data_IF_753409023669
#
_entry.id   IF_753409023669
#
_cell.length_a   1.000
_cell.length_b   1.000
_cell.length_c   1.000
_cell.angle_alpha   90.00
_cell.angle_beta   90.00
_cell.angle_gamma   90.00
#
_symmetry.space_group_name_H-M   'P 1'
#
loop_
_entity.id
_entity.type
_entity.pdbx_description
1 polymer ?
#
# COMPACT_ATOMS: atom_id res chain seq x y z
N UNK A 1 64.44 2.52 29.51
CA UNK A 1 64.08 1.82 28.88
C UNK A 1 62.64 1.67 29.48
N UNK A 2 61.93 1.13 28.72
CA UNK A 2 60.68 1.29 29.23
C UNK A 2 59.98 -0.41 29.43
N UNK A 3 58.07 -0.91 29.93
CA UNK A 3 57.80 -1.24 29.01
C UNK A 3 56.75 -0.13 29.33
N UNK A 4 55.94 -0.20 28.50
CA UNK A 4 54.64 0.42 28.20
C UNK A 4 53.38 -0.89 28.71
N UNK A 5 52.29 -0.05 29.43
CA UNK A 5 51.19 -1.40 29.86
C UNK A 5 49.71 -0.42 29.06
N UNK A 6 49.76 -1.35 28.14
CA UNK A 6 48.54 -1.30 26.85
C UNK A 6 47.56 -0.96 27.48
N UNK A 7 46.17 0.13 27.29
CA UNK A 7 45.39 0.31 27.59
C UNK A 7 44.26 -0.71 26.65
N UNK A 8 43.78 -1.35 27.56
CA UNK A 8 42.54 -2.38 26.67
C UNK A 8 41.14 -1.80 26.69
N UNK A 9 41.35 -1.34 25.94
CA UNK A 9 40.03 -0.86 24.60
C UNK A 9 39.11 -2.02 24.98
N UNK A 10 37.98 -2.35 25.83
CA UNK A 10 36.79 -3.18 25.48
C UNK A 10 35.56 -2.45 24.29
N UNK A 11 35.71 -3.24 23.32
CA UNK A 11 34.40 -2.78 22.40
C UNK A 11 33.43 -2.84 22.91
N UNK A 12 32.84 -1.93 23.53
CA UNK A 12 31.82 -1.36 23.52
C UNK A 12 30.97 -0.72 22.26
N UNK A 13 31.28 -1.88 21.08
CA UNK A 13 30.94 -1.75 20.31
C UNK A 13 30.04 -2.58 19.27
N UNK A 14 29.77 -3.27 19.81
CA UNK A 14 28.69 -4.14 19.59
C UNK A 14 26.64 -3.95 19.36
N UNK A 15 26.41 -2.96 20.22
CA UNK A 15 24.92 -2.66 20.51
C UNK A 15 24.30 -0.99 20.04
N UNK A 16 25.72 -0.57 19.98
CA UNK A 16 25.25 0.67 19.67
C UNK A 16 25.29 1.38 18.22
N UNK A 17 25.16 0.11 17.34
CA UNK A 17 25.23 0.52 15.59
C UNK A 17 24.04 -0.13 15.33
N UNK A 18 22.73 -0.41 16.25
CA UNK A 18 21.03 -0.74 15.47
C UNK A 18 20.12 0.94 15.48
N UNK A 19 21.37 2.03 15.95
CA UNK A 19 20.52 3.37 15.78
C UNK A 19 21.12 4.39 15.13
N UNK A 20 22.28 3.89 14.15
CA UNK A 20 22.54 5.27 13.24
C UNK A 20 22.66 4.77 11.63
N UNK A 21 21.66 3.71 11.47
CA UNK A 21 21.22 3.89 9.37
C UNK A 21 19.93 4.15 9.49
N UNK A 22 19.34 4.94 9.16
CA UNK A 22 17.85 5.27 8.65
C UNK A 22 17.88 4.23 7.95
N UNK A 23 18.56 3.82 6.50
CA UNK A 23 18.83 2.98 5.30
C UNK A 23 18.26 1.94 5.93
N UNK A 24 19.23 1.24 6.47
CA UNK A 24 18.93 -0.10 7.22
C UNK A 24 17.60 -0.68 8.06
N UNK A 25 16.75 0.66 8.68
CA UNK A 25 15.65 0.63 9.48
C UNK A 25 14.62 0.64 7.87
N UNK A 26 14.16 1.07 6.81
CA UNK A 26 13.60 1.38 5.48
C UNK A 26 13.73 0.05 5.42
N UNK A 27 15.04 -0.73 4.86
CA UNK A 27 14.76 -1.78 4.29
C UNK A 27 14.19 -3.33 5.02
N UNK A 28 13.91 -2.83 6.36
CA UNK A 28 13.33 -3.76 7.26
C UNK A 28 12.14 -3.27 7.14
N UNK A 29 11.45 -2.15 7.16
CA UNK A 29 10.75 -2.53 6.63
C UNK A 29 9.71 -2.68 5.45
N UNK A 30 10.30 -2.47 4.44
CA UNK A 30 9.88 -2.67 3.24
C UNK A 30 9.77 -4.29 3.29
N UNK A 31 10.66 -5.23 3.95
CA UNK A 31 11.07 -6.28 3.09
C UNK A 31 10.10 -7.34 4.28
N UNK A 32 9.52 -6.55 5.62
CA UNK A 32 8.32 -6.63 5.84
C UNK A 32 7.43 -6.87 5.26
N UNK A 33 6.85 -5.92 4.81
CA UNK A 33 5.83 -5.41 3.87
C UNK A 33 5.98 -6.70 2.56
N UNK A 34 6.10 -6.63 2.43
CA UNK A 34 6.84 -7.46 1.33
C UNK A 34 6.40 -9.13 1.56
N UNK A 35 7.01 -9.28 2.36
CA UNK A 35 6.78 -10.79 2.96
C UNK A 35 5.24 -11.16 3.94
N UNK A 36 4.09 -9.65 4.11
CA UNK A 36 2.91 -10.16 4.15
C UNK A 36 2.05 -9.63 2.83
N UNK A 37 3.19 -9.14 2.10
CA UNK A 37 2.32 -9.91 0.75
C UNK A 37 1.96 -11.11 0.20
N UNK A 38 2.71 -11.94 0.64
CA UNK A 38 2.41 -13.68 0.21
C UNK A 38 2.74 -13.64 -1.50
N UNK A 39 1.58 -14.37 -1.91
CA UNK A 39 1.44 -14.26 -3.34
C UNK A 39 1.72 -12.97 -4.13
N UNK A 40 0.87 -12.19 -3.64
CA UNK A 40 1.08 -11.05 -4.13
C UNK A 40 2.55 -10.00 -4.16
N UNK A 41 4.13 -10.75 -3.53
CA UNK A 41 5.13 -10.08 -3.68
C UNK A 41 5.55 -9.74 -4.39
N UNK A 42 5.46 -10.29 -5.83
CA UNK A 42 6.00 -10.35 -7.00
C UNK A 42 5.36 -8.62 -8.35
N UNK A 43 4.17 -8.55 -7.46
CA UNK A 43 3.52 -7.12 -7.96
C UNK A 43 4.34 -6.31 -7.02
N UNK A 44 4.30 -6.21 -6.09
CA UNK A 44 4.86 -4.88 -5.06
C UNK A 44 6.47 -4.90 -5.53
N UNK A 45 6.89 -6.09 -6.13
CA UNK A 45 8.41 -6.18 -6.38
C UNK A 45 8.47 -5.32 -7.87
N UNK A 46 7.53 -5.65 -8.66
CA UNK A 46 7.69 -5.59 -10.40
C UNK A 46 6.80 -3.77 -9.98
N UNK A 47 6.01 -3.54 -9.22
CA UNK A 47 6.61 -1.38 -8.84
C UNK A 47 7.89 -0.82 -8.23
N UNK A 48 8.13 -1.35 -8.02
CA UNK A 48 9.73 -0.84 -7.05
C UNK A 48 10.53 -1.07 -8.45
N UNK A 49 10.68 -2.81 -9.12
CA UNK A 49 11.25 -2.45 -10.43
C UNK A 49 11.06 -1.55 -11.61
N UNK A 50 9.57 -1.13 -11.80
CA UNK A 50 9.45 -0.28 -13.00
C UNK A 50 9.70 1.31 -12.82
N UNK A 51 9.82 1.57 -10.86
CA UNK A 51 10.52 2.77 -10.69
C UNK A 51 11.80 3.01 -10.57
N UNK A 52 12.59 1.81 -11.39
CA UNK A 52 14.11 2.14 -10.61
C UNK A 52 15.24 2.84 -10.81
N UNK A 53 14.97 3.68 -11.99
CA UNK A 53 15.84 4.87 -12.35
C UNK A 53 14.83 6.43 -12.09
N UNK A 54 13.75 6.20 -11.10
CA UNK A 54 13.39 7.25 -10.89
C UNK A 54 13.23 7.26 -9.55
N UNK A 55 14.03 8.13 -9.02
CA UNK A 55 14.18 8.10 -7.35
C UNK A 55 13.35 8.69 -6.42
N UNK A 56 12.42 9.87 -7.08
CA UNK A 56 11.50 10.50 -6.37
C UNK A 56 10.02 9.32 -6.61
N UNK A 57 9.70 8.69 -7.73
CA UNK A 57 8.64 8.15 -7.64
C UNK A 57 9.23 6.32 -6.57
N UNK A 58 10.21 6.05 -6.89
CA UNK A 58 10.66 4.84 -6.16
C UNK A 58 10.45 5.12 -4.54
N UNK A 59 10.43 5.94 -4.09
CA UNK A 59 10.53 6.75 -2.79
C UNK A 59 9.30 6.31 -2.27
N UNK A 60 8.41 6.96 -3.08
CA UNK A 60 6.98 7.04 -3.11
C UNK A 60 6.36 5.95 -3.12
N UNK A 61 6.63 4.42 -3.90
CA UNK A 61 5.88 3.57 -4.32
C UNK A 61 6.59 2.76 -2.75
N UNK A 62 7.95 3.03 -2.21
CA UNK A 62 8.39 2.56 -1.37
C UNK A 62 7.30 2.79 0.17
N UNK A 63 7.10 3.82 -0.02
CA UNK A 63 6.57 4.62 1.28
C UNK A 63 5.36 3.91 1.47
N UNK A 64 4.28 4.07 -0.06
CA UNK A 64 2.92 3.59 0.01
C UNK A 64 3.22 1.58 0.17
N UNK A 65 4.05 0.61 0.01
CA UNK A 65 4.29 -0.91 -0.04
C UNK A 65 4.51 -0.65 1.66
N UNK A 66 5.01 -0.02 2.25
CA UNK A 66 6.03 0.01 3.56
C UNK A 66 4.98 0.15 4.75
N UNK A 67 3.35 0.90 3.87
CA UNK A 67 2.43 1.07 4.35
C UNK A 67 0.73 0.10 4.55
N UNK A 68 1.01 -0.09 3.13
CA UNK A 68 0.08 -1.31 3.02
C UNK A 68 -0.23 -2.24 3.96
N UNK A 69 0.64 -3.30 4.82
CA UNK A 69 0.09 -3.91 5.60
C UNK A 69 -0.69 -3.18 6.71
N UNK A 70 -0.93 -1.97 7.06
CA UNK A 70 -2.12 -1.68 7.90
C UNK A 70 -3.44 -1.11 7.18
N UNK A 71 -3.38 -1.14 5.57
CA UNK A 71 -4.74 -0.91 4.84
C UNK A 71 -5.29 -2.13 4.30
N UNK A 72 -6.84 -1.73 3.91
CA UNK A 72 -7.79 -2.60 3.60
C UNK A 72 -8.84 -1.82 2.91
N UNK A 73 -9.55 -2.40 1.82
CA UNK A 73 -10.85 -2.11 1.29
C UNK A 73 -11.53 -2.98 1.89
N UNK A 74 -12.85 -2.57 1.80
CA UNK A 74 -14.47 -3.01 1.99
C UNK A 74 -15.15 -3.33 0.38
N UNK A 75 -15.47 -4.70 0.39
CA UNK A 75 -16.66 -4.86 -0.82
C UNK A 75 -18.18 -5.45 -0.18
N UNK A 76 -18.80 -5.33 -0.56
CA UNK A 76 -20.15 -5.34 0.02
C UNK A 76 -20.82 -5.95 -1.30
N UNK A 77 -21.53 -7.31 -0.88
CA UNK A 77 -21.97 -8.23 -1.96
C UNK A 77 -23.44 -8.82 -1.20
N UNK A 78 -24.73 -8.74 -1.98
CA UNK A 78 -25.50 -9.87 -1.79
C UNK A 78 -25.33 -11.11 -2.35
N UNK A 79 -25.90 -12.12 -1.07
CA UNK A 79 -25.71 -13.30 -1.27
C UNK A 79 -26.99 -13.64 -1.95
N UNK A 80 -26.54 -14.42 -3.19
CA UNK A 80 -27.71 -15.46 -4.04
C UNK A 80 -27.48 -17.01 -3.94
N UNK A 81 -28.50 -17.72 -4.36
CA UNK A 81 -28.69 -19.06 -3.78
C UNK A 81 -27.43 -19.55 -4.48
N UNK A 82 -26.53 -21.17 -3.84
CA UNK A 82 -25.70 -21.80 -3.76
C UNK A 82 -24.50 -20.97 -4.31
N UNK A 83 -24.10 -20.74 -2.98
CA UNK A 83 -22.52 -19.29 -3.28
C UNK A 83 -22.47 -18.71 -3.74
N UNK A 84 -23.38 -18.36 -4.83
CA UNK A 84 -23.12 -16.61 -5.84
C UNK A 84 -23.42 -15.39 -4.85
N UNK A 85 -22.74 -14.57 -5.34
CA UNK A 85 -22.51 -13.14 -4.94
C UNK A 85 -22.92 -12.63 -5.73
N UNK A 86 -23.51 -11.33 -5.82
CA UNK A 86 -23.93 -10.14 -6.79
C UNK A 86 -23.03 -8.95 -6.24
N UNK A 87 -22.50 -8.51 -7.34
CA UNK A 87 -22.67 -6.78 -6.67
C UNK A 87 -22.76 -6.07 -7.77
N UNK A 88 -23.50 -5.12 -7.88
CA UNK A 88 -24.53 -4.06 -8.81
C UNK A 88 -22.82 -3.19 -8.63
N UNK A 89 -22.96 -2.30 -10.06
CA UNK A 89 -21.60 -1.35 -10.37
C UNK A 89 -23.00 -0.62 -10.64
N UNK A 90 -22.68 0.67 -10.16
CA UNK A 90 -23.04 2.00 -10.49
C UNK A 90 -22.93 2.56 -11.96
N UNK A 91 -22.55 1.80 -12.73
CA UNK A 91 -22.52 2.11 -13.84
C UNK A 91 -23.58 1.05 -14.53
N UNK A 92 -23.75 -0.02 -14.26
CA UNK A 92 -24.81 -0.51 -14.54
C UNK A 92 -26.35 -0.08 -14.88
N UNK A 93 -26.34 0.76 -14.53
CA UNK A 93 -27.32 1.39 -14.53
C UNK A 93 -27.43 2.80 -15.14
N UNK A 94 -29.00 2.84 -16.29
CA UNK A 94 -28.95 4.41 -16.58
C UNK A 94 -29.37 5.36 -16.09
N UNK A 95 -30.06 5.37 -14.83
CA UNK A 95 -30.26 5.96 -13.99
C UNK A 95 -30.50 5.97 -11.95
N UNK A 96 -29.95 6.83 -11.10
CA UNK A 96 -30.11 6.81 -10.37
C UNK A 96 -31.69 5.83 -9.78
N UNK A 97 -32.30 6.51 -10.43
CA UNK A 97 -33.53 5.40 -9.83
C UNK A 97 -33.75 3.85 -10.14
N UNK A 98 -32.90 3.72 -11.54
CA UNK A 98 -32.97 2.05 -11.94
C UNK A 98 -31.90 1.37 -10.78
N UNK A 99 -31.09 1.89 -10.32
CA UNK A 99 -30.02 1.47 -9.12
C UNK A 99 -30.71 1.27 -7.71
N UNK A 100 -31.43 2.53 -7.62
CA UNK A 100 -32.34 2.19 -6.18
C UNK A 100 -33.57 0.96 -6.37
N UNK A 101 -33.79 1.05 -7.63
CA UNK A 101 -35.18 -0.08 -7.56
C UNK A 101 -34.23 -1.74 -7.43
N UNK A 102 -33.67 -1.75 -8.24
CA UNK A 102 -32.99 -3.03 -8.00
C UNK A 102 -32.41 -3.28 -6.84
N UNK A 103 -31.84 -2.03 -6.03
CA UNK A 103 -31.10 -2.24 -4.54
C UNK A 103 -32.54 -2.87 -3.46
N UNK A 104 -33.52 -2.53 -3.67
CA UNK A 104 -34.66 -2.39 -2.91
C UNK A 104 -35.19 -3.73 -3.34
N UNK A 105 -35.15 -4.41 -4.20
CA UNK A 105 -35.46 -5.60 -5.08
C UNK A 105 -34.72 -6.25 -4.19
N UNK A 106 -33.41 -6.54 -3.99
CA UNK A 106 -32.51 -7.38 -3.63
C UNK A 106 -32.73 -7.52 -1.95
N UNK A 107 -33.42 -6.28 -1.64
CA UNK A 107 -33.57 -6.19 0.11
C UNK A 107 -35.27 -6.58 0.21
N UNK A 108 -36.18 -6.42 -0.94
CA UNK A 108 -36.89 -7.32 -0.89
C UNK A 108 -37.16 -8.67 -1.01
N UNK A 109 -36.43 -9.18 -1.56
CA UNK A 109 -35.76 -10.29 -1.45
C UNK A 109 -35.52 -11.47 -0.75
N UNK A 110 -35.11 -10.37 0.86
CA UNK A 110 -33.97 -11.04 1.68
C UNK A 110 -32.81 -11.13 1.53
N UNK A 111 -31.95 -10.75 0.19
CA UNK A 111 -31.09 -11.21 0.37
C UNK A 111 -29.96 -10.11 1.20
N UNK A 112 -29.10 -11.09 2.10
CA UNK A 112 -27.92 -10.58 3.04
C UNK A 112 -26.93 -9.83 2.43
N UNK A 113 -26.84 -8.80 2.82
CA UNK A 113 -25.41 -8.16 2.29
C UNK A 113 -24.50 -8.86 3.28
N UNK A 114 -23.25 -9.37 2.49
CA UNK A 114 -22.21 -9.80 3.04
C UNK A 114 -21.04 -8.44 2.49
N UNK A 115 -20.42 -8.72 3.80
CA UNK A 115 -19.12 -7.79 4.20
C UNK A 115 -17.38 -8.31 3.90
N UNK A 116 -16.93 -8.23 3.26
CA UNK A 116 -15.06 -8.91 2.31
C UNK A 116 -14.19 -7.96 2.74
N UNK A 117 -13.27 -8.24 3.47
CA UNK A 117 -12.23 -6.91 3.86
C UNK A 117 -11.11 -7.66 3.18
N UNK A 118 -10.82 -7.16 2.22
CA UNK A 118 -9.24 -6.99 1.44
C UNK A 118 -7.84 -6.29 1.56
N UNK A 119 -6.65 -6.77 2.17
CA UNK A 119 -5.39 -6.34 2.57
C UNK A 119 -5.35 -5.80 1.42
N UNK A 120 -5.20 -4.43 1.64
CA UNK A 120 -4.32 -3.87 -0.28
C UNK A 120 -2.98 -4.76 -0.27
N UNK A 121 -2.02 -5.04 0.23
CA UNK A 121 -0.99 -5.65 0.42
C UNK A 121 -0.79 -7.02 -0.53
N UNK A 122 -2.12 -7.87 -0.37
CA UNK A 122 -2.11 -9.42 -1.13
C UNK A 122 -2.99 -8.92 -2.12
N UNK A 123 -3.12 -7.66 -2.55
CA UNK A 123 -4.66 -8.08 -3.26
C UNK A 123 -4.31 -6.94 -4.52
N UNK A 124 -3.57 -5.69 -4.45
CA UNK A 124 -3.41 -4.51 -5.25
C UNK A 124 -2.51 -4.96 -6.14
N UNK A 125 -2.83 -5.03 -7.54
CA UNK A 125 -1.40 -5.59 -8.82
C UNK A 125 -0.81 -4.42 -8.89
N UNK A 126 0.19 -4.49 -9.76
CA UNK A 126 1.42 -3.56 -9.85
C UNK A 126 0.57 -2.45 -11.22
N UNK A 127 -0.21 -2.80 -11.82
CA UNK A 127 -0.56 -1.80 -12.93
C UNK A 127 -1.33 -0.61 -12.24
N UNK A 128 -2.39 -1.14 -11.12
CA UNK A 128 -2.94 -0.30 -10.71
C UNK A 128 -2.51 0.59 -10.06
N UNK A 129 -1.69 0.14 -9.32
CA UNK A 129 -0.67 0.99 -7.92
C UNK A 129 0.78 1.50 -8.95
N UNK A 130 1.00 1.54 -10.23
CA UNK A 130 2.08 2.13 -11.37
C UNK A 130 1.24 3.59 -11.65
N UNK A 131 -0.63 2.95 -12.35
CA UNK A 131 -1.38 3.80 -12.75
C UNK A 131 -1.60 5.28 -11.58
N UNK A 132 -1.85 4.85 -10.20
CA UNK A 132 -2.27 5.38 -9.39
C UNK A 132 -0.72 6.70 -8.86
N UNK A 133 0.16 5.81 -8.49
CA UNK A 133 1.48 7.22 -8.63
C UNK A 133 1.88 7.99 -9.61
N UNK A 134 1.13 7.54 -10.80
CA UNK A 134 1.45 8.68 -12.07
C UNK A 134 0.86 9.50 -11.78
N UNK A 135 -0.32 9.35 -11.77
CA UNK A 135 -1.79 10.12 -11.44
C UNK A 135 -1.29 11.05 -10.03
N UNK A 136 -1.01 10.35 -9.37
CA UNK A 136 -0.89 11.32 -8.41
C UNK A 136 0.48 12.45 -8.33
N UNK A 137 1.31 12.15 -8.99
CA UNK A 137 2.78 12.80 -9.43
C UNK A 137 2.05 13.53 -10.43
N UNK A 138 1.46 13.58 -11.31
CA UNK A 138 0.98 14.48 -12.50
C UNK A 138 -0.26 15.78 -11.51
N UNK A 139 -0.87 15.09 -10.50
CA UNK A 139 -1.41 15.88 -9.34
C UNK A 139 -0.67 17.08 -9.06
N UNK A 140 0.23 16.51 -8.33
CA UNK A 140 1.47 17.06 -7.70
C UNK A 140 2.60 18.06 -8.17
N UNK A 141 2.28 17.83 -9.80
CA UNK A 141 2.74 19.30 -10.58
C UNK A 141 2.04 20.72 -11.02
N UNK A 142 0.91 20.29 -10.47
CA UNK A 142 -0.28 21.17 -10.94
C UNK A 142 0.30 22.14 -10.16
N UNK A 143 -0.19 23.58 -10.65
CA UNK A 143 0.02 25.01 -10.21
C UNK A 143 -0.43 24.99 -8.47
N UNK A 144 -1.72 24.76 -8.34
CA UNK A 144 -2.01 24.44 -6.38
C UNK A 144 -1.35 23.57 -5.89
N UNK A 145 -0.34 22.66 -5.98
CA UNK A 145 0.16 21.74 -5.35
C UNK A 145 1.91 22.24 -5.57
N UNK A 146 2.11 23.41 -5.93
CA UNK A 146 3.87 23.70 -6.13
C UNK A 146 4.39 23.88 -4.96
N UNK A 147 3.84 24.29 -4.04
CA UNK A 147 3.85 24.05 -2.14
C UNK A 147 4.01 23.20 -1.21
N UNK A 148 3.65 21.83 -1.74
CA UNK A 148 3.33 21.25 -1.24
C UNK A 148 4.68 19.99 -1.19
N UNK A 149 6.05 20.02 -0.14
CA UNK A 149 6.81 19.16 0.02
C UNK A 149 6.54 17.67 -0.53
N UNK A 150 7.84 17.28 -0.92
CA UNK A 150 7.50 15.73 -0.88
C UNK A 150 7.19 14.54 0.04
N UNK A 151 7.43 14.90 1.43
CA UNK A 151 7.05 14.27 2.10
C UNK A 151 5.61 14.40 3.22
N UNK A 152 5.15 15.65 3.06
CA UNK A 152 3.63 15.92 2.68
C UNK A 152 2.83 14.90 1.68
N UNK A 153 3.49 14.96 0.12
CA UNK A 153 3.02 14.39 -0.76
C UNK A 153 2.76 12.86 -0.57
N UNK A 154 3.66 12.48 0.14
CA UNK A 154 3.59 10.98 0.48
C UNK A 154 2.94 10.45 1.50
N UNK A 155 1.96 11.37 2.21
CA UNK A 155 0.85 11.39 3.19
C UNK A 155 -0.30 11.39 3.03
N UNK A 156 -0.61 11.62 1.90
CA UNK A 156 -1.81 12.55 1.56
C UNK A 156 -1.85 12.01 -0.27
#
# INVERSE_FOLDING_TARGET
MPPSKIFRCFPLCGCLMLLLFPSCRRDVALERALALAGENRQELEHVLWHYKDDSLKLAAARFLIENMPYHFYEEEFYALPGDGRHRPQLTDFSTEEAGKAHLDSLARAGRMVERHRYKDIQTLDSAFLVRNIDLAFEAWMKPWARRVPFAVFCRY
#
